data_IF_920798295805
#
_entry.id   IF_920798295805
#
_cell.length_a   1.000
_cell.length_b   1.000
_cell.length_c   1.000
_cell.angle_alpha   90.00
_cell.angle_beta   90.00
_cell.angle_gamma   90.00
#
_symmetry.space_group_name_H-M   'P 1'
#
loop_
_entity.id
_entity.type
_entity.pdbx_description
1 polymer ?
#
# COMPACT_ATOMS: atom_id res chain seq x y z
N UNK A 1 -2.66 16.57 0.64
CA UNK A 1 -1.11 16.06 0.84
C UNK A 1 -0.31 16.13 -0.13
N UNK A 2 -0.79 15.38 -1.13
CA UNK A 2 0.40 15.22 -2.22
C UNK A 2 0.62 16.37 -2.97
N UNK A 3 -0.13 17.46 -3.59
CA UNK A 3 0.56 18.50 -3.74
C UNK A 3 1.02 19.52 -3.11
N UNK A 4 0.75 19.26 -1.89
CA UNK A 4 1.66 20.32 -0.64
C UNK A 4 3.23 19.24 -0.49
N UNK A 5 3.12 18.38 -0.39
CA UNK A 5 4.34 17.26 -0.36
C UNK A 5 5.41 17.63 -1.18
N UNK A 6 4.59 17.70 -2.67
CA UNK A 6 5.64 18.20 -3.79
C UNK A 6 6.40 19.43 -3.54
N UNK A 7 5.58 20.32 -2.83
CA UNK A 7 5.71 21.60 -2.73
C UNK A 7 6.84 22.07 -1.82
N UNK A 8 6.76 21.30 -0.30
CA UNK A 8 7.69 21.08 0.65
C UNK A 8 9.20 20.46 0.24
N UNK A 9 8.93 19.27 -0.75
CA UNK A 9 10.04 18.89 -1.07
C UNK A 9 10.90 19.70 -2.25
N UNK A 10 10.40 20.19 -2.99
CA UNK A 10 10.86 21.24 -3.70
C UNK A 10 11.72 22.35 -2.89
N UNK A 11 10.88 23.17 -1.57
CA UNK A 11 11.61 23.48 -1.28
C UNK A 11 12.53 23.57 0.05
N UNK A 12 12.24 22.20 0.37
CA UNK A 12 13.83 20.98 1.16
C UNK A 12 14.90 21.39 0.49
N UNK A 13 14.88 20.71 -1.04
CA UNK A 13 16.22 21.09 -2.32
C UNK A 13 16.60 22.32 -2.26
N UNK A 14 15.82 23.39 -1.97
CA UNK A 14 16.48 24.92 -1.83
C UNK A 14 17.30 25.53 -0.49
N UNK A 15 16.88 24.58 0.51
CA UNK A 15 17.78 25.09 2.02
C UNK A 15 18.88 25.16 1.77
N UNK A 16 19.44 25.82 1.80
CA UNK A 16 21.63 26.53 1.92
C UNK A 16 21.72 26.24 3.30
N UNK A 17 21.15 26.24 4.59
CA UNK A 17 22.20 26.30 5.61
C UNK A 17 22.45 24.80 6.41
N UNK A 18 23.35 25.01 6.21
CA UNK A 18 24.19 23.42 6.99
C UNK A 18 23.03 22.76 7.62
N UNK A 19 23.08 23.49 9.10
CA UNK A 19 22.10 22.86 10.21
C UNK A 19 20.90 22.71 10.20
N UNK A 20 20.29 23.74 9.53
CA UNK A 20 18.33 23.14 9.22
C UNK A 20 18.56 21.99 8.13
N UNK A 21 19.55 21.76 6.78
CA UNK A 21 19.64 20.46 6.39
C UNK A 21 19.80 19.75 7.17
N UNK A 22 20.56 19.48 8.18
CA UNK A 22 20.78 18.30 8.75
C UNK A 22 19.73 17.54 9.82
N UNK A 23 19.08 19.49 10.13
CA UNK A 23 17.73 18.45 11.28
C UNK A 23 16.68 18.19 9.99
N UNK A 24 16.35 18.69 8.73
CA UNK A 24 14.96 18.13 7.47
C UNK A 24 15.80 17.02 7.29
N UNK A 25 17.25 16.14 7.12
CA UNK A 25 17.63 14.70 7.04
C UNK A 25 17.11 13.81 8.12
N UNK A 26 17.15 14.33 9.25
CA UNK A 26 16.67 13.59 10.57
C UNK A 26 15.24 13.37 10.24
N UNK A 27 14.53 14.50 10.17
CA UNK A 27 13.13 13.87 9.87
C UNK A 27 12.82 13.63 8.70
N UNK A 28 13.80 13.35 7.61
CA UNK A 28 12.99 12.83 6.50
C UNK A 28 13.14 11.60 6.66
N UNK A 29 14.43 11.11 7.32
CA UNK A 29 14.80 9.98 7.56
C UNK A 29 13.69 8.90 8.37
N UNK A 30 12.82 9.63 9.65
CA UNK A 30 11.97 9.22 10.33
C UNK A 30 10.81 8.90 9.46
N UNK A 31 10.43 9.74 8.53
CA UNK A 31 9.46 9.52 7.84
C UNK A 31 9.50 8.75 6.63
N UNK A 32 10.68 8.48 5.93
CA UNK A 32 11.09 7.38 5.19
C UNK A 32 11.20 6.03 6.21
N UNK A 33 11.35 5.95 7.26
CA UNK A 33 11.38 4.77 8.04
C UNK A 33 9.70 4.16 8.35
N UNK A 34 8.79 4.96 8.53
CA UNK A 34 7.40 5.23 8.80
C UNK A 34 6.72 4.28 7.23
N UNK A 35 7.24 4.73 6.13
CA UNK A 35 7.07 4.63 4.82
C UNK A 35 7.59 3.27 3.96
N UNK A 36 8.76 2.82 4.85
CA UNK A 36 9.15 1.56 4.54
C UNK A 36 8.33 0.72 5.87
N UNK A 37 8.14 1.22 6.75
CA UNK A 37 7.01 0.15 7.57
C UNK A 37 5.87 -0.04 7.05
N UNK A 38 5.65 1.09 6.71
CA UNK A 38 3.66 0.67 5.93
C UNK A 38 3.94 0.16 4.80
N UNK A 39 4.99 -0.15 3.69
CA UNK A 39 4.88 -0.96 3.00
C UNK A 39 4.98 -2.25 3.27
N UNK A 40 6.02 -2.67 4.34
CA UNK A 40 5.92 -3.93 4.68
C UNK A 40 4.89 -4.56 5.17
N UNK A 41 4.30 -3.86 6.12
CA UNK A 41 2.97 -4.31 7.24
C UNK A 41 1.93 -4.72 5.98
N UNK A 42 1.76 -3.64 4.99
CA UNK A 42 0.93 -3.95 4.36
C UNK A 42 0.79 -4.98 3.16
N UNK A 43 1.98 -5.57 2.96
CA UNK A 43 2.44 -6.46 2.12
C UNK A 43 2.77 -7.65 2.94
N UNK A 44 2.40 -7.89 4.35
CA UNK A 44 2.37 -9.17 4.93
C UNK A 44 0.87 -9.31 5.02
N UNK A 45 0.28 -7.95 5.42
CA UNK A 45 -1.41 -8.26 5.65
C UNK A 45 -1.80 -8.90 4.30
N UNK A 46 -1.45 -8.20 3.28
CA UNK A 46 -2.32 -8.71 2.05
C UNK A 46 -1.57 -10.50 1.60
N UNK A 47 -0.69 -10.78 2.06
CA UNK A 47 0.07 -12.09 1.80
C UNK A 47 0.94 -11.63 0.46
N UNK A 48 1.44 -10.65 0.42
CA UNK A 48 2.24 -11.04 -0.78
C UNK A 48 3.67 -10.66 0.31
N UNK A 49 4.74 -11.79 -0.27
CA UNK A 49 6.20 -12.52 -0.31
C UNK A 49 6.98 -11.18 0.14
N UNK A 50 7.38 -10.58 1.39
CA UNK A 50 8.24 -9.85 1.90
C UNK A 50 9.84 -10.30 2.01
N UNK A 51 10.42 -9.46 1.64
CA UNK A 51 11.75 -9.98 1.93
C UNK A 51 12.58 -9.17 3.03
N UNK A 52 14.05 -8.56 2.89
CA UNK A 52 14.45 -7.61 3.61
C UNK A 52 14.23 -6.28 3.44
N UNK A 53 13.79 -5.43 4.89
CA UNK A 53 13.46 -4.12 4.72
C UNK A 53 14.94 -3.18 4.76
N UNK A 54 15.30 -2.69 4.14
CA UNK A 54 16.46 -2.04 4.56
C UNK A 54 16.36 -0.09 4.69
N UNK A 55 16.34 0.37 5.53
CA UNK A 55 16.62 1.79 5.54
C UNK A 55 17.97 2.36 5.55
N UNK A 56 18.38 3.35 4.90
CA UNK A 56 19.85 3.65 4.54
C UNK A 56 19.26 5.30 4.75
N UNK A 57 20.93 5.87 5.86
CA UNK A 57 20.64 6.98 5.85
C UNK A 57 21.61 7.88 4.93
N UNK A 58 22.37 7.32 3.79
CA UNK A 58 23.27 7.18 3.05
C UNK A 58 23.39 6.87 1.62
N UNK A 59 23.36 7.56 0.57
CA UNK A 59 23.39 6.44 -0.69
C UNK A 59 25.08 6.33 -0.47
N UNK A 60 24.39 4.82 -1.32
CA UNK A 60 26.25 3.81 -1.47
C UNK A 60 27.08 4.87 -2.05
N UNK A 61 26.43 5.65 -3.41
CA UNK A 61 27.48 6.02 -4.70
C UNK A 61 27.87 7.63 -4.66
N UNK A 62 27.70 8.05 -3.23
CA UNK A 62 28.00 9.13 -3.04
C UNK A 62 28.55 9.80 -1.56
N UNK A 63 28.36 9.10 -0.34
CA UNK A 63 28.41 8.99 0.63
C UNK A 63 27.41 9.80 1.00
N UNK A 64 26.45 10.61 0.32
CA UNK A 64 25.74 11.98 0.57
C UNK A 64 24.39 11.44 1.82
N UNK A 65 24.46 12.50 2.56
CA UNK A 65 23.18 12.16 3.06
C UNK A 65 21.90 12.61 2.13
N UNK A 66 21.13 10.99 2.30
CA UNK A 66 20.41 10.71 1.49
C UNK A 66 19.21 9.89 2.04
N UNK A 67 18.42 10.27 2.95
CA UNK A 67 17.21 9.19 3.37
C UNK A 67 16.63 8.15 2.30
N UNK A 68 16.73 6.70 2.33
CA UNK A 68 15.79 5.80 1.58
C UNK A 68 15.70 4.46 2.15
N UNK A 69 14.89 3.87 1.32
CA UNK A 69 14.42 2.62 2.15
C UNK A 69 14.80 1.41 0.93
N UNK A 70 14.45 0.34 1.46
CA UNK A 70 13.81 -0.83 0.20
C UNK A 70 12.90 -1.83 0.81
N UNK A 71 11.78 -2.16 0.36
CA UNK A 71 11.37 -3.82 1.09
C UNK A 71 11.74 -4.35 -0.40
N UNK A 72 12.51 -5.41 -0.20
CA UNK A 72 12.62 -6.80 -1.30
C UNK A 72 11.06 -7.11 -1.36
N UNK A 73 10.47 -7.60 -2.59
CA UNK A 73 9.76 -8.13 -3.27
C UNK A 73 9.69 -9.44 -3.95
N UNK A 74 10.36 -10.43 -3.37
CA UNK A 74 11.20 -11.79 -4.42
C UNK A 74 10.15 -12.07 -5.29
N UNK A 75 8.93 -12.30 -5.20
CA UNK A 75 7.94 -12.63 -6.22
C UNK A 75 6.46 -11.48 -6.89
N UNK A 76 7.23 -10.57 -6.95
CA UNK A 76 6.32 -9.50 -7.12
C UNK A 76 5.09 -9.70 -8.54
N UNK A 77 5.97 -10.88 -9.62
CA UNK A 77 5.45 -11.19 -11.12
C UNK A 77 4.02 -12.16 -10.19
N UNK A 78 3.97 -12.37 -9.19
CA UNK A 78 2.80 -13.36 -8.49
C UNK A 78 1.24 -12.27 -8.27
N UNK A 79 2.05 -10.99 -7.98
CA UNK A 79 1.19 -10.30 -7.27
C UNK A 79 0.08 -10.03 -8.03
N UNK A 80 -1.18 -9.74 -7.58
CA UNK A 80 -2.38 -9.31 -7.72
C UNK A 80 -2.09 -8.02 -8.18
N UNK A 81 -3.48 -7.01 -9.10
CA UNK A 81 -3.72 -5.73 -9.05
C UNK A 81 -3.91 -5.07 -7.65
N UNK A 82 -4.28 -5.39 -7.21
CA UNK A 82 -4.69 -5.14 -5.63
C UNK A 82 -4.06 -4.81 -4.94
N UNK A 83 -3.01 -6.54 -4.56
CA UNK A 83 -2.05 -6.36 -3.83
C UNK A 83 -0.95 -5.15 -3.64
N UNK A 84 -0.57 -5.02 -5.61
CA UNK A 84 0.18 -3.98 -5.51
C UNK A 84 -0.10 -2.79 -5.59
N UNK A 85 -0.90 -2.65 -5.74
CA UNK A 85 -1.85 -1.05 -5.65
C UNK A 85 -2.01 -0.24 -4.55
N UNK A 86 -2.35 -1.21 -3.42
CA UNK A 86 -2.23 -1.55 -1.87
C UNK A 86 -1.05 -1.42 -1.29
N UNK A 87 -0.57 -2.02 -1.85
CA UNK A 87 1.22 -2.12 -1.42
C UNK A 87 1.76 -0.83 -1.55
N UNK A 88 1.69 -0.38 -2.82
CA UNK A 88 2.04 0.67 -3.63
C UNK A 88 1.54 2.11 -2.56
N UNK A 89 0.46 1.90 -2.00
CA UNK A 89 -0.34 3.24 -1.55
C UNK A 89 -0.35 3.09 -0.25
N UNK A 90 0.21 2.09 0.33
CA UNK A 90 0.24 2.10 1.64
C UNK A 90 0.97 2.87 3.33
N UNK A 91 2.42 3.43 2.24
CA UNK A 91 2.97 4.96 2.96
C UNK A 91 2.10 5.80 2.96
N UNK A 92 1.39 6.23 1.87
CA UNK A 92 0.59 7.30 1.28
C UNK A 92 -0.61 7.13 2.74
N UNK A 93 -1.21 5.99 2.79
CA UNK A 93 -2.56 5.58 3.74
C UNK A 93 -2.18 5.72 4.88
N UNK A 94 -0.97 5.23 5.41
CA UNK A 94 -0.43 5.33 7.12
C UNK A 94 -0.02 6.44 7.43
N UNK A 95 0.80 7.29 6.53
CA UNK A 95 0.84 8.77 6.62
C UNK A 95 -0.21 9.25 6.99
N UNK A 96 -1.20 9.25 6.18
CA UNK A 96 -2.24 10.12 6.32
C UNK A 96 -2.96 9.93 7.83
N UNK A 97 -3.29 8.44 8.32
CA UNK A 97 -3.97 8.39 9.33
C UNK A 97 -3.01 9.16 10.61
N UNK A 98 -1.84 8.70 10.09
CA UNK A 98 -0.98 9.46 11.79
C UNK A 98 -0.91 10.59 11.97
N UNK A 99 -0.68 11.14 10.80
CA UNK A 99 -0.83 13.10 9.78
C UNK A 99 -2.03 13.65 11.20
N UNK A 100 -3.54 12.92 10.84
CA UNK A 100 -4.74 13.21 11.16
C UNK A 100 -4.74 12.90 12.52
N UNK A 101 -3.88 11.73 13.41
CA UNK A 101 -3.71 11.77 14.70
C UNK A 101 -2.83 12.82 15.70
N UNK A 102 -1.98 13.21 14.96
CA UNK A 102 -0.93 14.09 15.73
C UNK A 102 -1.78 15.49 15.32
N UNK A 103 -2.88 15.74 14.34
CA UNK A 103 -3.32 16.94 14.10
C UNK A 103 -4.43 16.89 15.23
N UNK A 104 -5.34 15.56 15.56
CA UNK A 104 -5.87 15.55 16.83
C UNK A 104 -5.37 15.98 17.77
N UNK A 105 -4.10 14.97 18.40
CA UNK A 105 -3.21 15.44 19.20
C UNK A 105 -3.25 17.05 19.41
N UNK A 106 -2.68 17.93 18.43
CA UNK A 106 -2.03 19.21 18.61
C UNK A 106 -3.83 20.34 19.07
N UNK A 107 -4.87 20.09 18.03
CA UNK A 107 -6.17 20.91 18.27
C UNK A 107 -7.59 20.16 19.45
N UNK A 108 -7.69 19.35 19.33
CA UNK A 108 -8.64 18.48 19.98
C UNK A 108 -8.81 17.98 21.38
N UNK A 109 -6.85 17.71 21.78
CA UNK A 109 -6.50 16.87 22.60
C UNK A 109 -6.14 17.75 23.96
N UNK A 110 -6.27 18.03 25.26
CA UNK A 110 -4.81 18.79 26.02
C UNK A 110 -3.99 18.29 26.51
N UNK A 111 -2.85 18.19 25.61
CA UNK A 111 -1.64 17.50 25.95
C UNK A 111 -0.54 18.32 26.37
N UNK A 112 0.39 17.73 27.50
CA UNK A 112 1.51 19.01 27.65
C UNK A 112 2.38 19.44 26.22
N UNK A 113 2.59 20.71 26.14
CA UNK A 113 3.53 21.19 25.44
C UNK A 113 4.91 20.59 24.81
N UNK A 114 5.51 19.88 25.43
CA UNK A 114 6.18 18.65 24.73
C UNK A 114 5.47 17.67 23.70
N UNK A 115 4.48 17.15 24.03
CA UNK A 115 3.87 16.88 23.19
C UNK A 115 3.20 17.22 22.16
N UNK A 116 2.98 18.11 22.39
CA UNK A 116 2.14 19.17 20.79
C UNK A 116 4.09 19.17 19.98
N UNK A 117 4.67 19.45 20.79
CA UNK A 117 6.50 19.55 19.93
C UNK A 117 6.49 18.88 19.14
N UNK A 118 6.45 17.31 19.58
CA UNK A 118 6.67 15.84 19.17
C UNK A 118 5.55 15.44 17.81
N UNK A 119 4.35 15.73 18.48
CA UNK A 119 3.58 16.04 17.17
C UNK A 119 3.40 17.06 15.98
N UNK A 120 4.06 17.81 16.01
CA UNK A 120 4.46 18.84 14.86
C UNK A 120 5.74 18.52 14.42
N UNK A 121 6.65 17.45 15.05
CA UNK A 121 7.74 17.65 14.85
C UNK A 121 7.62 15.85 13.96
N UNK A 122 6.94 15.18 14.31
CA UNK A 122 6.50 14.21 13.57
C UNK A 122 5.29 14.04 12.27
N UNK A 123 4.39 15.23 12.55
CA UNK A 123 3.58 16.10 11.33
C UNK A 123 4.64 16.39 9.97
N UNK A 124 5.62 16.94 10.09
CA UNK A 124 6.20 17.42 9.26
C UNK A 124 7.27 16.34 8.93
N UNK A 125 7.68 15.19 9.32
CA UNK A 125 8.44 14.20 9.29
C UNK A 125 7.53 13.04 7.91
N UNK A 126 6.02 12.73 8.39
CA UNK A 126 5.39 11.66 7.58
C UNK A 126 5.21 13.15 6.69
N UNK A 127 4.84 14.53 6.79
CA UNK A 127 4.49 14.78 5.49
C UNK A 127 5.73 14.74 4.01
N UNK A 128 7.00 14.98 4.83
CA UNK A 128 8.01 14.95 3.85
C UNK A 128 8.15 12.64 3.14
N UNK A 129 7.89 12.10 4.29
CA UNK A 129 7.85 10.71 3.98
C UNK A 129 6.68 10.07 2.81
N UNK A 130 5.93 10.42 2.82
CA UNK A 130 4.23 10.43 2.87
C UNK A 130 4.19 9.70 1.21
N UNK A 131 4.66 10.60 0.20
CA UNK A 131 4.84 10.24 -1.13
C UNK A 131 5.02 9.30 -1.39
N UNK A 132 4.20 8.12 -2.54
CA UNK A 132 4.48 6.87 -3.00
C UNK A 132 5.85 7.24 -3.96
N UNK A 133 6.44 6.43 -4.27
CA UNK A 133 7.41 6.35 -4.92
C UNK A 133 7.65 6.49 -6.34
N UNK A 134 8.75 6.76 -7.65
CA UNK A 134 8.01 6.86 -8.82
C UNK A 134 8.19 5.58 -9.41
N UNK A 135 8.68 4.64 -8.40
CA UNK A 135 8.57 2.70 -8.66
C UNK A 135 7.38 2.32 -7.93
N UNK A 136 6.62 2.71 -7.45
CA UNK A 136 5.74 2.05 -7.09
C UNK A 136 4.01 2.29 -7.83
N UNK A 137 4.83 3.95 -8.61
CA UNK A 137 3.48 4.21 -9.12
C UNK A 137 4.41 3.16 -10.59
N UNK A 138 5.14 3.13 -11.04
CA UNK A 138 5.52 1.89 -11.95
C UNK A 138 4.78 0.73 -11.64
N UNK A 139 4.97 0.02 -10.45
CA UNK A 139 5.19 -1.34 -10.43
C UNK A 139 3.21 -1.48 -10.29
N UNK A 140 2.49 -0.33 -10.18
CA UNK A 140 0.92 -0.50 -10.63
C UNK A 140 0.82 -0.72 -11.84
N UNK A 141 1.50 0.34 -12.51
CA UNK A 141 1.16 -0.02 -13.97
C UNK A 141 2.01 -1.13 -14.95
N UNK A 142 2.91 -1.83 -14.19
CA UNK A 142 3.25 -2.69 -14.81
C UNK A 142 2.71 -3.95 -14.52
N UNK A 143 1.74 -4.62 -13.22
CA UNK A 143 0.74 -4.99 -12.84
C UNK A 143 -0.46 -5.00 -14.00
N UNK A 144 -1.02 -3.97 -14.25
CA UNK A 144 -1.95 -3.59 -14.84
C UNK A 144 -2.45 -4.21 -16.14
N UNK A 145 -0.85 -3.50 -16.92
CA UNK A 145 -0.95 -3.69 -17.69
C UNK A 145 -0.74 -6.10 -18.25
N UNK A 146 -0.04 -6.48 -17.48
CA UNK A 146 0.16 -7.51 -16.93
C UNK A 146 -1.16 -8.29 -17.63
N UNK A 147 -2.32 -7.65 -16.37
CA UNK A 147 -3.74 -8.57 -16.63
C UNK A 147 -4.70 -7.57 -16.53
N UNK A 148 -4.96 -6.74 -17.46
CA UNK A 148 -6.31 -5.59 -17.51
C UNK A 148 -7.49 -6.01 -17.24
N UNK A 149 -8.05 -6.97 -17.87
CA UNK A 149 -8.89 -7.90 -17.16
C UNK A 149 -9.41 -7.74 -16.04
N UNK A 150 -8.81 -8.36 -15.10
CA UNK A 150 -8.92 -8.98 -13.80
C UNK A 150 -8.38 -7.28 -13.12
N UNK A 151 -7.66 -6.89 -13.32
CA UNK A 151 -7.48 -5.32 -12.77
C UNK A 151 -8.48 -4.73 -12.31
N UNK A 152 -9.31 -4.40 -13.66
CA UNK A 152 -10.50 -3.38 -13.87
C UNK A 152 -11.73 -4.26 -13.11
N UNK A 153 -11.76 -5.75 -13.28
CA UNK A 153 -12.57 -5.86 -12.18
C UNK A 153 -12.24 -6.07 -10.93
N UNK A 154 -10.93 -5.94 -10.20
CA UNK A 154 -10.80 -5.44 -8.80
C UNK A 154 -11.00 -4.06 -8.60
N UNK A 155 -11.32 -3.12 -9.96
CA UNK A 155 -11.00 -1.55 -9.74
C UNK A 155 -12.82 -1.43 -9.53
N UNK A 156 -13.33 -2.23 -9.81
CA UNK A 156 -14.85 -2.30 -10.29
C UNK A 156 -15.42 -2.76 -9.07
N UNK A 157 -14.84 -4.19 -8.75
CA UNK A 157 -15.27 -3.82 -7.20
C UNK A 157 -14.78 -3.09 -5.80
N UNK A 158 -13.81 -2.54 -6.00
CA UNK A 158 -13.45 -1.41 -4.83
C UNK A 158 -14.29 -0.67 -4.53
N UNK A 159 -14.72 0.18 -5.93
CA UNK A 159 -15.62 1.56 -6.37
C UNK A 159 -16.70 0.89 -5.46
N UNK A 160 -17.51 -0.53 -6.28
CA UNK A 160 -18.83 -1.17 -5.80
C UNK A 160 -18.93 -1.21 -4.12
N UNK A 161 -17.48 -1.43 -3.53
CA UNK A 161 -17.37 -1.78 -2.26
C UNK A 161 -17.87 -0.37 -1.27
N UNK A 162 -16.86 0.65 -2.09
CA UNK A 162 -16.94 1.98 -1.40
C UNK A 162 -18.53 2.49 -1.80
N UNK A 163 -19.10 2.21 -2.86
CA UNK A 163 -20.25 2.97 -2.62
C UNK A 163 -21.31 2.25 -1.87
N UNK A 164 -21.01 1.28 -1.83
CA UNK A 164 -22.08 0.43 -0.33
C UNK A 164 -21.84 0.96 0.75
N UNK A 165 -20.50 0.93 1.12
CA UNK A 165 -19.97 1.13 2.42
C UNK A 165 -20.77 2.91 2.68
N UNK A 166 -20.34 3.87 1.96
CA UNK A 166 -20.76 5.22 2.01
C UNK A 166 -22.49 5.17 1.86
N UNK A 167 -23.05 4.29 1.09
CA UNK A 167 -24.53 4.32 1.22
C UNK A 167 -25.14 4.06 2.48
N UNK A 168 -24.10 2.66 3.58
CA UNK A 168 -24.48 2.12 4.62
C UNK A 168 -24.07 3.39 5.85
N UNK A 169 -22.68 3.73 5.76
CA UNK A 169 -22.42 4.47 6.75
C UNK A 169 -22.91 6.09 7.31
N UNK A 170 -23.86 6.61 5.91
CA UNK A 170 -24.21 7.47 6.02
C UNK A 170 -26.04 7.32 6.26
N UNK A 171 -26.37 6.09 6.52
CA UNK A 171 -27.83 5.80 7.31
C UNK A 171 -27.68 5.29 8.26
N UNK A 172 -26.44 5.20 9.52
CA UNK A 172 -26.53 4.34 10.48
C UNK A 172 -25.94 5.55 11.61
N UNK A 173 -25.28 6.95 10.86
CA UNK A 173 -24.85 7.93 12.05
C UNK A 173 -23.80 7.28 13.51
N UNK A 174 -22.80 6.20 13.29
CA UNK A 174 -21.47 6.07 13.74
C UNK A 174 -21.21 7.25 14.84
N UNK A 175 -21.19 7.49 15.64
CA UNK A 175 -20.35 8.00 16.39
C UNK A 175 -19.47 7.74 17.54
N UNK A 176 -17.80 8.15 16.89
CA UNK A 176 -16.48 7.69 17.61
C UNK A 176 -16.36 8.79 18.03
N UNK A 177 -15.23 8.50 18.94
CA UNK A 177 -14.85 9.28 19.94
C UNK A 177 -12.88 10.68 19.33
N UNK A 178 -12.88 9.85 18.02
CA UNK A 178 -12.30 10.58 17.74
C UNK A 178 -12.22 10.49 15.80
N UNK A 179 -12.36 11.62 15.17
CA UNK A 179 -12.27 11.38 13.81
C UNK A 179 -11.83 10.60 12.91
N UNK A 180 -10.21 10.14 13.17
CA UNK A 180 -9.31 9.05 12.22
C UNK A 180 -10.05 7.98 12.58
N UNK A 181 -10.57 7.60 13.71
CA UNK A 181 -11.45 6.05 14.01
C UNK A 181 -12.34 5.72 12.96
N UNK A 182 -12.87 7.01 12.74
CA UNK A 182 -14.29 6.60 11.91
C UNK A 182 -13.58 6.86 10.65
N UNK A 183 -12.49 6.90 10.42
CA UNK A 183 -12.44 7.06 8.68
C UNK A 183 -11.47 5.59 8.61
N UNK A 184 -11.07 5.10 9.79
CA UNK A 184 -10.16 3.58 9.94
C UNK A 184 -11.74 2.63 9.57
N UNK A 185 -12.66 2.85 10.27
CA UNK A 185 -13.67 2.06 10.65
C UNK A 185 -14.45 1.99 9.26
N UNK A 186 -14.53 2.80 8.08
CA UNK A 186 -15.01 3.28 7.51
C UNK A 186 -14.10 2.43 6.25
N UNK A 187 -12.95 2.24 6.17
CA UNK A 187 -11.92 1.72 5.57
C UNK A 187 -11.91 -0.19 5.45
N UNK A 188 -12.28 -0.45 7.47
CA UNK A 188 -12.29 -1.87 7.16
C UNK A 188 -13.84 -2.45 6.92
N UNK A 189 -14.59 -1.59 6.54
CA UNK A 189 -15.94 -1.81 6.17
C UNK A 189 -16.20 -2.57 4.58
N UNK A 190 -15.04 -1.22 3.91
CA UNK A 190 -15.05 -1.39 2.40
C UNK A 190 -13.66 -2.45 2.44
N UNK A 191 -12.98 -2.62 3.03
CA UNK A 191 -12.75 -4.27 2.83
C UNK A 191 -13.38 -5.42 3.01
N UNK A 192 -13.98 -5.05 3.97
CA UNK A 192 -15.72 -6.64 4.33
C UNK A 192 -16.24 -6.86 3.51
N UNK A 193 -17.20 -5.41 2.99
CA UNK A 193 -17.63 -5.54 1.77
C UNK A 193 -17.28 -5.77 0.39
N UNK A 194 -16.09 -5.64 0.23
CA UNK A 194 -15.17 -6.11 -0.84
C UNK A 194 -14.92 -7.86 -1.20
N UNK A 195 -14.43 -8.10 -0.08
CA UNK A 195 -14.79 -9.62 0.38
C UNK A 195 -15.52 -10.38 0.11
N UNK A 196 -17.12 -9.66 0.92
CA UNK A 196 -18.16 -10.41 0.30
C UNK A 196 -18.27 -10.34 -1.47
N UNK A 197 -18.12 -9.12 -1.86
CA UNK A 197 -18.73 -8.97 -3.51
C UNK A 197 -17.80 -10.23 -3.77
N UNK A 198 -16.84 -10.25 -3.80
CA UNK A 198 -15.42 -11.18 -4.28
C UNK A 198 -15.90 -12.58 -4.55
N UNK A 199 -16.37 -13.01 -2.73
CA UNK A 199 -16.52 -14.34 -2.60
C UNK A 199 -18.36 -14.67 -3.60
N UNK A 200 -18.98 -13.25 -3.61
CA UNK A 200 -20.14 -13.77 -3.82
C UNK A 200 -20.36 -13.83 -5.23
N UNK A 201 -19.59 -13.21 -6.13
CA UNK A 201 -19.11 -13.26 -7.80
C UNK A 201 -18.42 -14.83 -7.96
N UNK A 202 -17.50 -14.97 -7.26
CA UNK A 202 -16.78 -16.52 -7.31
C UNK A 202 -17.91 -17.19 -7.56
N UNK A 203 -18.63 -17.74 -5.97
CA UNK A 203 -19.79 -18.33 -6.10
C UNK A 203 -20.67 -18.46 -7.36
N UNK A 204 -20.82 -17.33 -7.53
CA UNK A 204 -22.15 -17.21 -8.78
C UNK A 204 -20.86 -17.78 -10.04
N UNK A 205 -20.24 -17.63 -10.39
CA UNK A 205 -19.53 -18.00 -11.55
C UNK A 205 -19.21 -19.44 -11.70
N UNK A 206 -18.82 -19.76 -10.36
CA UNK A 206 -18.45 -21.82 -10.24
C UNK A 206 -19.86 -22.32 -10.29
N UNK A 207 -20.96 -21.50 -9.92
CA UNK A 207 -22.32 -22.27 -10.26
C UNK A 207 -23.03 -22.46 -11.95
N UNK A 208 -22.60 -20.91 -12.25
CA UNK A 208 -22.71 -21.10 -13.87
C UNK A 208 -22.00 -22.16 -14.41
N UNK A 209 -20.06 -22.61 -14.05
CA UNK A 209 -19.83 -22.89 -14.64
C UNK A 209 -20.23 -24.42 -14.50
N UNK A 210 -20.41 -25.32 -13.64
CA UNK A 210 -21.20 -26.10 -13.31
C UNK A 210 -22.32 -26.66 -13.96
N UNK A 211 -22.98 -26.05 -14.48
CA UNK A 211 -24.37 -25.71 -15.53
C UNK A 211 -24.30 -25.56 -16.35
N UNK A 212 -23.48 -24.98 -16.99
CA UNK A 212 -22.24 -25.52 -18.76
C UNK A 212 -21.96 -26.51 -19.09
N UNK A 213 -21.63 -27.27 -17.74
CA UNK A 213 -20.98 -28.49 -18.26
C UNK A 213 -21.74 -29.75 -18.21
N UNK A 214 -22.43 -30.00 -19.65
CA UNK A 214 -23.41 -31.05 -19.96
C UNK A 214 -22.41 -32.33 -19.72
N UNK A 215 -22.53 -32.95 -18.47
CA UNK A 215 -22.14 -34.55 -17.96
C UNK A 215 -21.92 -35.14 -18.94
N UNK A 216 -21.22 -35.45 -19.83
CA UNK A 216 -21.02 -36.30 -20.65
C UNK A 216 -19.79 -37.21 -19.99
N UNK A 217 -19.56 -38.57 -19.52
CA UNK A 217 -18.51 -39.01 -19.20
C UNK A 217 -17.84 -39.87 -19.94
N UNK A 218 -16.88 -38.47 -20.51
CA UNK A 218 -15.90 -39.26 -21.25
C UNK A 218 -15.13 -40.33 -20.61
N UNK A 219 -15.37 -42.01 -20.49
CA UNK A 219 -14.78 -42.62 -20.04
C UNK A 219 -12.99 -42.83 -21.04
N UNK A 220 -12.19 -41.84 -20.66
CA UNK A 220 -10.76 -42.13 -20.79
C UNK A 220 -10.30 -42.32 -19.71
N UNK A 221 -10.05 -44.09 -19.71
CA UNK A 221 -9.57 -45.24 -19.26
C UNK A 221 -8.09 -44.93 -19.79
N UNK A 222 -6.97 -44.49 -19.59
CA UNK A 222 -5.56 -44.84 -20.34
C UNK A 222 -5.29 -44.06 -21.71
N UNK A 223 -4.46 -42.99 -21.25
CA UNK A 223 -3.14 -42.35 -21.94
C UNK A 223 -3.01 -41.46 -21.45
N UNK A 224 -2.18 -41.80 -20.34
CA UNK A 224 -0.64 -41.71 -20.98
C UNK A 224 -0.09 -40.23 -21.20
N UNK A 225 0.83 -39.44 -20.19
CA UNK A 225 2.14 -38.68 -20.69
C UNK A 225 2.01 -37.56 -21.61
N UNK A 226 2.23 -36.11 -20.88
CA UNK A 226 2.65 -35.17 -21.19
C UNK A 226 2.72 -33.64 -20.16
N UNK A 227 3.94 -33.71 -19.26
CA UNK A 227 4.66 -32.34 -19.11
C UNK A 227 3.73 -31.52 -18.03
N UNK A 228 3.90 -31.77 -17.02
CA UNK A 228 4.87 -30.46 -15.78
C UNK A 228 6.44 -30.93 -16.11
N UNK A 229 6.77 -29.93 -17.10
CA UNK A 229 8.55 -29.23 -17.05
C UNK A 229 7.97 -29.00 -15.78
N UNK A 230 9.09 -29.47 -14.27
CA UNK A 230 9.60 -28.08 -13.51
C UNK A 230 9.96 -26.82 -14.12
N UNK A 231 8.80 -25.69 -13.82
CA UNK A 231 10.10 -24.69 -14.52
C UNK A 231 11.10 -24.55 -13.36
N UNK A 232 12.15 -24.94 -14.27
CA UNK A 232 13.69 -24.47 -13.47
C UNK A 232 13.35 -23.12 -12.71
N UNK A 233 13.83 -22.71 -11.57
CA UNK A 233 14.07 -21.37 -11.36
C UNK A 233 14.60 -21.11 -12.30
N UNK A 234 14.67 -20.22 -13.07
CA UNK A 234 15.67 -19.04 -13.90
C UNK A 234 15.92 -18.37 -12.99
N UNK A 235 17.08 -18.15 -12.74
CA UNK A 235 17.63 -17.33 -11.05
C UNK A 235 17.65 -16.39 -11.62
N UNK A 236 16.60 -16.21 -10.27
CA UNK A 236 15.58 -15.37 -10.21
C UNK A 236 16.80 -13.90 -9.30
N UNK A 237 17.04 -13.09 -10.84
CA UNK A 237 18.24 -11.85 -9.92
C UNK A 237 16.95 -10.92 -9.19
N UNK A 238 16.75 -11.25 -7.94
CA UNK A 238 16.22 -10.35 -7.23
C UNK A 238 16.32 -9.12 -7.74
N UNK A 239 15.02 -8.79 -7.94
CA UNK A 239 14.74 -7.33 -8.25
C UNK A 239 14.81 -6.57 -6.94
N UNK A 240 15.87 -6.35 -6.16
CA UNK A 240 15.99 -5.31 -5.33
C UNK A 240 15.35 -4.20 -5.98
N UNK A 241 13.99 -3.81 -5.41
CA UNK A 241 13.19 -2.54 -5.98
C UNK A 241 14.50 -1.44 -4.84
N UNK A 242 15.19 -1.07 -5.76
CA UNK A 242 16.24 0.47 -4.92
C UNK A 242 15.04 1.40 -5.30
N UNK A 243 14.47 1.79 -4.12
CA UNK A 243 13.48 2.74 -3.86
C UNK A 243 14.61 3.96 -3.36
#
# INVERSE_FOLDING_TARGET
MLLISIGVQTWYRRVHTRGLKAFLHILAFVGVFVHEVAHYAFNVLFGVKTGKVKVKYRSEDKMRVAPHGSVGLPEFERNSFLQTFVGSVAPLFVSTFLFLFCVDIIFNIQTDAWVNVVAIVFCVSLFIGSEPSGQDMKLIGETFKRDPKYSIYQIALVVASGLIVWFFVDLYFIYLPFEVLYYIEYFFFVILVYFVLKTAFWIISSCFSALKRPKFPSIKLLTRRRRFKMFAPRKLKEKEAQW
#
